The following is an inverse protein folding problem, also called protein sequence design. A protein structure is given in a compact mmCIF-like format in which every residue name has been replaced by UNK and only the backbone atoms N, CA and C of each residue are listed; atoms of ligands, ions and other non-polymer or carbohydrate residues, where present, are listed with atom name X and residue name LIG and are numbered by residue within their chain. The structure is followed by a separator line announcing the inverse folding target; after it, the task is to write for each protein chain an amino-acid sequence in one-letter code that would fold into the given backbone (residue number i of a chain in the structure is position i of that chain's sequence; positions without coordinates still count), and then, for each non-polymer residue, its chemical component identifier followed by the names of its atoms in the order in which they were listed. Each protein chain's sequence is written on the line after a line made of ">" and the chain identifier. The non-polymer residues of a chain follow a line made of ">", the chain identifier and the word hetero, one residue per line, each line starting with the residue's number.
data_IF_425623886311
#
_entry.id   IF_425623886311
#
_cell.length_a   1.000
_cell.length_b   1.000
_cell.length_c   1.000
_cell.angle_alpha   90.00
_cell.angle_beta   90.00
_cell.angle_gamma   90.00
#
_symmetry.space_group_name_H-M   'P 1'
#
loop_
_entity.id
_entity.type
_entity.pdbx_description
1 polymer ?
#
# COMPACT_ATOMS: atom_id res chain seq x y z
N UNK A 1 29.96 11.61 10.21
CA UNK A 1 29.97 12.35 9.07
C UNK A 1 28.15 12.99 8.70
N UNK A 2 27.99 13.73 8.78
CA UNK A 2 26.79 14.85 8.28
C UNK A 2 25.25 14.22 8.44
N UNK A 3 24.69 14.94 9.24
CA UNK A 3 24.33 16.04 9.39
C UNK A 3 22.62 15.97 8.85
N UNK A 4 21.74 14.93 9.38
CA UNK A 4 20.51 14.74 8.48
C UNK A 4 19.50 15.44 9.58
N UNK A 5 19.93 16.24 10.21
CA UNK A 5 18.95 17.29 11.09
C UNK A 5 18.59 18.52 10.38
N UNK A 6 17.23 18.34 9.15
CA UNK A 6 16.10 19.22 8.73
C UNK A 6 15.47 19.09 7.69
N UNK A 7 15.61 18.24 7.13
CA UNK A 7 15.24 18.03 5.61
C UNK A 7 13.29 17.80 5.59
N UNK A 8 12.71 17.06 5.86
CA UNK A 8 11.24 17.45 6.28
C UNK A 8 10.28 17.60 7.33
N UNK A 9 9.37 18.45 7.87
CA UNK A 9 8.84 17.83 8.92
C UNK A 9 7.83 16.87 8.11
N UNK A 10 7.84 15.71 8.11
CA UNK A 10 6.84 14.72 7.35
C UNK A 10 5.38 14.27 7.94
N UNK A 11 4.98 15.24 9.13
CA UNK A 11 4.09 15.37 9.22
C UNK A 11 2.58 16.53 8.59
N UNK A 12 3.32 16.96 7.81
CA UNK A 12 2.88 18.25 6.68
C UNK A 12 1.30 17.74 5.72
N UNK A 13 0.98 16.41 5.68
CA UNK A 13 -0.06 16.24 4.96
C UNK A 13 -1.46 15.99 5.72
N UNK A 14 -1.31 17.35 6.30
CA UNK A 14 -3.35 17.83 6.63
C UNK A 14 -4.13 17.92 5.87
N UNK A 15 -5.31 18.27 6.65
CA UNK A 15 -6.55 18.71 5.97
C UNK A 15 -6.60 19.87 4.91
N UNK A 16 -5.27 20.65 4.81
CA UNK A 16 -5.05 21.97 4.23
C UNK A 16 -4.85 21.91 2.92
N UNK A 17 -4.00 20.24 2.32
CA UNK A 17 -3.98 19.72 1.28
C UNK A 17 -5.36 19.42 0.79
N UNK A 18 -6.23 20.44 0.45
CA UNK A 18 -7.44 19.87 0.16
C UNK A 18 -7.69 19.60 -1.34
N UNK A 19 -6.44 19.92 -2.44
CA UNK A 19 -6.85 19.97 -3.51
C UNK A 19 -5.73 18.67 -4.06
N UNK A 20 -5.07 17.86 -3.39
CA UNK A 20 -4.16 17.11 -3.38
C UNK A 20 -4.62 15.63 -3.98
N UNK A 21 -4.63 15.17 -4.78
CA UNK A 21 -5.26 14.16 -5.50
C UNK A 21 -4.24 12.78 -5.83
N UNK A 22 -2.99 13.10 -6.01
CA UNK A 22 -2.05 12.13 -6.26
C UNK A 22 -0.73 11.84 -5.55
N UNK A 23 -0.67 11.00 -4.90
CA UNK A 23 0.88 10.78 -4.39
C UNK A 23 1.83 10.17 -4.61
N UNK A 24 3.27 10.37 -4.68
CA UNK A 24 4.18 9.01 -5.31
C UNK A 24 4.88 9.53 -4.43
N UNK A 25 5.66 8.07 -3.54
CA UNK A 25 6.84 8.16 -2.81
C UNK A 25 7.46 7.49 -3.64
N UNK A 26 8.94 8.04 -3.86
CA UNK A 26 9.54 6.98 -4.97
C UNK A 26 11.16 6.70 -3.54
N UNK A 27 11.02 5.76 -3.85
CA UNK A 27 12.55 5.15 -3.09
C UNK A 27 12.48 5.49 -2.09
N UNK A 28 11.20 5.12 -1.00
CA UNK A 28 11.42 5.65 0.42
C UNK A 28 11.78 4.36 1.34
N UNK A 29 12.16 4.67 2.61
CA UNK A 29 12.62 3.65 3.26
C UNK A 29 11.07 3.56 4.29
N UNK A 30 11.11 1.69 5.00
CA UNK A 30 9.42 1.92 5.20
C UNK A 30 9.33 2.62 6.90
N UNK A 31 10.51 2.67 6.90
CA UNK A 31 10.50 3.17 8.64
C UNK A 31 9.86 4.86 8.61
N UNK A 32 10.47 5.10 7.59
CA UNK A 32 9.76 6.51 7.01
C UNK A 32 8.39 6.53 6.66
N UNK A 33 8.11 5.85 5.77
CA UNK A 33 6.95 5.48 5.05
C UNK A 33 5.82 5.68 6.05
N UNK A 34 5.87 5.05 7.26
CA UNK A 34 4.77 4.07 8.22
C UNK A 34 4.42 5.67 8.64
N UNK A 35 5.05 6.70 9.36
CA UNK A 35 4.37 7.87 10.11
C UNK A 35 3.93 8.69 8.56
N UNK A 36 4.35 8.98 7.28
CA UNK A 36 3.58 9.70 6.53
C UNK A 36 2.33 8.69 6.12
N UNK A 37 2.10 7.66 5.85
CA UNK A 37 0.64 7.08 5.58
C UNK A 37 -0.80 6.88 6.70
N UNK A 38 -0.09 7.55 8.10
CA UNK A 38 -0.89 7.69 9.33
C UNK A 38 -1.31 8.87 8.77
N UNK A 39 -0.67 9.90 7.98
CA UNK A 39 -1.24 11.60 7.97
C UNK A 39 -2.23 11.92 6.37
N UNK A 40 -1.78 10.69 5.63
CA UNK A 40 -3.11 10.63 4.66
C UNK A 40 -4.70 10.24 4.87
N UNK A 41 -4.97 9.46 5.70
CA UNK A 41 -6.09 9.74 6.49
C UNK A 41 -7.09 10.89 6.50
N UNK A 42 -5.91 11.96 6.74
CA UNK A 42 -6.77 13.42 6.73
C UNK A 42 -7.12 14.03 5.30
N UNK A 43 -6.20 13.95 4.24
CA UNK A 43 -6.14 14.09 2.62
C UNK A 43 -7.43 13.70 1.84
N UNK A 44 -8.70 14.85 2.03
CA UNK A 44 -10.23 14.85 1.76
C UNK A 44 -10.34 14.40 0.35
N UNK A 45 -9.29 14.49 -0.69
CA UNK A 45 -9.33 14.41 -2.11
C UNK A 45 -8.14 13.17 -2.48
N UNK A 46 -7.07 13.11 -2.19
CA UNK A 46 -6.23 11.57 -2.29
C UNK A 46 -6.93 10.53 -2.78
N UNK A 47 -6.84 10.67 -4.29
CA UNK A 47 -7.15 9.23 -5.23
C UNK A 47 -6.66 8.33 -5.48
N UNK A 48 -5.22 8.76 -5.78
CA UNK A 48 -4.08 7.95 -6.32
C UNK A 48 -2.88 7.71 -5.13
N UNK A 49 -2.10 6.64 -5.01
CA UNK A 49 -0.57 6.70 -4.10
C UNK A 49 -0.04 5.46 -4.99
N UNK A 50 0.74 6.00 -5.17
CA UNK A 50 1.94 5.61 -5.29
C UNK A 50 3.28 4.98 -5.04
N UNK A 51 3.85 3.81 -4.76
CA UNK A 51 4.90 3.44 -3.26
C UNK A 51 5.88 2.88 -3.97
N UNK A 52 7.08 3.10 -3.93
CA UNK A 52 8.47 2.40 -3.96
C UNK A 52 9.11 2.06 -2.99
N UNK A 53 9.55 1.53 -2.70
CA UNK A 53 10.44 1.34 -1.44
C UNK A 53 11.29 -0.12 -1.74
N UNK A 54 12.53 -0.04 -0.69
CA UNK A 54 13.11 -0.93 -1.00
C UNK A 54 13.18 -1.87 0.11
N UNK A 55 12.58 -2.50 1.24
CA UNK A 55 12.36 -3.36 2.13
C UNK A 55 10.79 -2.70 2.62
N UNK A 56 9.65 -3.97 2.98
CA UNK A 56 8.64 -3.76 3.55
C UNK A 56 8.74 -4.22 4.97
N UNK A 57 10.12 -5.26 4.96
CA UNK A 57 9.99 -6.68 5.59
C UNK A 57 8.81 -6.84 6.79
N UNK A 58 9.01 -5.96 7.37
CA UNK A 58 8.07 -5.88 8.79
C UNK A 58 6.94 -4.93 8.46
N UNK A 59 6.35 -4.60 8.24
CA UNK A 59 5.36 -3.45 7.83
C UNK A 59 4.36 -3.66 6.43
N UNK A 60 4.84 -4.70 6.23
CA UNK A 60 3.60 -4.62 4.66
C UNK A 60 2.44 -4.51 5.32
N UNK A 61 2.26 -5.78 6.16
CA UNK A 61 0.72 -5.77 6.85
C UNK A 61 0.23 -4.26 7.33
N UNK A 62 0.71 -4.03 7.92
CA UNK A 62 0.59 -2.62 8.66
C UNK A 62 0.51 -1.30 7.31
N UNK A 63 1.13 -1.46 6.04
CA UNK A 63 0.99 -0.58 5.22
C UNK A 63 -0.30 -0.64 4.23
N UNK A 64 -0.80 -2.16 3.82
CA UNK A 64 -1.80 -2.24 3.70
C UNK A 64 -3.00 -2.23 4.46
N UNK A 65 -3.28 -2.44 5.52
CA UNK A 65 -3.68 -1.86 6.51
C UNK A 65 -4.44 -0.80 6.90
N UNK A 66 -3.43 0.67 6.75
CA UNK A 66 -3.42 1.80 6.56
C UNK A 66 -4.26 2.49 5.43
N UNK A 67 -3.76 1.74 3.76
CA UNK A 67 -3.95 2.04 2.94
C UNK A 67 -5.51 1.62 2.24
N UNK A 68 -5.83 0.23 2.83
CA UNK A 68 -7.88 0.45 2.97
C UNK A 68 -8.54 0.55 3.53
N UNK A 69 -7.98 1.43 4.56
CA UNK A 69 -8.78 2.03 5.04
C UNK A 69 -9.34 3.56 4.75
N UNK A 70 -8.24 4.24 3.66
CA UNK A 70 -8.32 5.18 2.89
C UNK A 70 -9.39 5.82 2.31
N UNK A 71 -10.39 6.87 2.29
CA UNK A 71 -11.77 6.47 2.08
C UNK A 71 -12.42 7.25 0.52
N UNK A 72 -10.98 7.69 -0.14
CA UNK A 72 -11.32 8.12 -1.34
C UNK A 72 -10.14 7.85 -2.90
N UNK A 73 -9.25 6.47 -1.78
CA UNK A 73 -8.29 5.93 -2.91
C UNK A 73 -8.55 5.09 -4.06
N UNK A 74 -8.30 5.67 -4.94
CA UNK A 74 -9.46 4.89 -6.48
C UNK A 74 -8.36 3.98 -6.45
N UNK A 75 -6.80 4.59 -6.66
CA UNK A 75 -5.75 3.88 -7.41
C UNK A 75 -4.69 3.75 -6.38
N UNK A 76 -4.13 2.40 -6.19
CA UNK A 76 -3.26 1.99 -5.76
C UNK A 76 -1.88 1.22 -5.91
N UNK A 77 -0.69 1.73 -5.92
CA UNK A 77 0.70 1.08 -6.59
C UNK A 77 1.75 0.79 -5.48
N UNK A 78 2.28 -0.16 -5.44
CA UNK A 78 3.32 -0.58 -4.95
C UNK A 78 4.27 -1.52 -4.81
N UNK A 79 5.31 -1.30 -5.06
CA UNK A 79 6.91 -1.95 -5.60
C UNK A 79 7.51 -1.99 -4.53
N UNK A 80 7.93 -3.19 -4.39
CA UNK A 80 8.95 -3.61 -3.02
C UNK A 80 10.18 -4.03 -3.89
N UNK A 81 11.39 -3.99 -3.46
CA UNK A 81 12.56 -4.77 -4.16
C UNK A 81 12.98 -5.81 -3.57
N UNK A 82 12.73 -6.20 -2.09
CA UNK A 82 13.45 -7.58 -1.05
C UNK A 82 12.52 -7.85 -0.34
N UNK A 83 11.04 -8.20 -1.33
CA UNK A 83 10.14 -8.71 -0.30
C UNK A 83 10.32 -10.30 -0.55
N UNK A 84 10.35 -10.95 1.03
CA UNK A 84 10.01 -12.37 0.67
C UNK A 84 9.39 -12.84 2.13
N UNK A 85 8.86 -12.42 2.91
CA UNK A 85 7.61 -12.81 3.95
C UNK A 85 6.31 -13.16 3.60
N UNK A 86 5.59 -13.54 4.10
CA UNK A 86 4.05 -13.60 3.84
C UNK A 86 3.50 -12.54 4.04
N UNK A 87 2.03 -12.52 3.91
CA UNK A 87 1.59 -10.95 3.77
C UNK A 87 0.52 -12.03 5.20
N UNK A 88 0.25 -10.96 5.97
CA UNK A 88 -0.78 -11.86 7.26
C UNK A 88 -1.83 -11.23 7.40
N UNK A 89 -2.88 -10.81 6.36
CA UNK A 89 -4.08 -10.33 6.23
C UNK A 89 -5.51 -11.04 7.04
N UNK A 90 -6.04 -10.72 7.57
CA UNK A 90 -7.21 -11.19 7.52
C UNK A 90 -8.02 -11.56 6.76
N UNK A 91 -9.00 -12.23 6.36
CA UNK A 91 -9.72 -12.04 5.22
C UNK A 91 -10.75 -10.57 5.45
N UNK A 92 -11.11 -10.11 4.66
CA UNK A 92 -12.17 -9.02 5.19
C UNK A 92 -13.44 -9.12 5.81
N UNK A 93 -13.87 -8.99 6.71
CA UNK A 93 -15.15 -9.72 7.30
C UNK A 93 -15.85 -7.93 7.56
N UNK A 94 -16.96 -7.93 6.93
CA UNK A 94 -18.00 -6.76 6.78
C UNK A 94 -17.92 -5.33 7.30
N UNK A 95 -18.19 -4.47 5.95
CA UNK A 95 -18.43 -2.99 5.94
C UNK A 95 -16.41 -2.19 6.14
N UNK A 96 -15.63 -3.07 5.96
CA UNK A 96 -14.08 -2.60 5.77
C UNK A 96 -13.26 -2.94 4.36
N UNK A 97 -14.68 -2.43 3.40
CA UNK A 97 -14.10 -2.10 2.12
C UNK A 97 -13.37 -1.07 1.29
N UNK A 98 -12.16 -1.29 0.79
CA UNK A 98 -11.64 0.00 0.09
C UNK A 98 -12.21 0.17 -1.04
N UNK A 99 -12.41 1.55 -1.81
CA UNK A 99 -13.02 2.11 -2.60
C UNK A 99 -12.10 2.32 -4.21
N UNK A 100 -10.82 1.47 -3.58
CA UNK A 100 -9.99 1.05 -4.34
C UNK A 100 -10.11 0.32 -5.67
N UNK A 101 -10.19 0.57 -7.12
CA UNK A 101 -10.80 0.18 -8.53
C UNK A 101 -9.63 -0.19 -8.94
N UNK A 102 -8.29 0.54 -9.20
CA UNK A 102 -7.15 0.28 -9.74
C UNK A 102 -6.00 -0.35 -8.89
N UNK A 103 -5.46 -1.88 -8.60
CA UNK A 103 -4.70 -2.18 -7.73
C UNK A 103 -3.37 -2.93 -8.15
N UNK A 104 -2.16 -2.13 -8.41
CA UNK A 104 -0.98 -2.87 -8.59
C UNK A 104 -0.04 -3.18 -7.86
N UNK A 105 0.44 -4.79 -7.59
CA UNK A 105 1.22 -5.27 -6.41
C UNK A 105 2.08 -5.69 -7.12
N UNK A 106 3.81 -4.85 -7.05
CA UNK A 106 5.02 -4.91 -7.92
C UNK A 106 5.78 -5.63 -6.68
N UNK A 107 5.48 -6.59 -5.97
CA UNK A 107 6.28 -7.51 -4.71
C UNK A 107 5.95 -8.98 -5.06
N UNK A 108 6.56 -10.16 -4.16
CA UNK A 108 6.23 -11.27 -4.44
C UNK A 108 4.74 -11.23 -3.48
N UNK A 109 3.82 -12.29 -3.83
CA UNK A 109 2.40 -11.94 -3.32
C UNK A 109 1.91 -13.47 -3.73
N UNK A 110 1.93 -14.03 -2.89
CA UNK A 110 1.18 -15.78 -3.10
C UNK A 110 -0.55 -15.43 -3.56
N UNK A 111 -1.24 -16.70 -3.98
CA UNK A 111 -2.56 -16.61 -4.27
C UNK A 111 -3.37 -16.61 -3.03
N UNK A 112 -2.84 -17.48 -1.81
CA UNK A 112 -3.63 -16.68 -0.66
C UNK A 112 -3.81 -15.30 -0.25
N UNK A 113 -2.01 -15.27 -0.26
CA UNK A 113 -2.31 -13.34 0.37
C UNK A 113 -2.95 -12.29 -0.13
N UNK A 114 -2.99 -12.87 -2.43
CA UNK A 114 -3.91 -12.45 -2.94
C UNK A 114 -5.31 -12.35 -2.90
N UNK A 115 -5.49 -13.59 -2.52
CA UNK A 115 -7.40 -13.51 -2.28
C UNK A 115 -7.79 -12.87 -1.10
N UNK A 116 -6.89 -12.84 0.33
CA UNK A 116 -6.62 -11.96 1.43
C UNK A 116 -6.83 -9.75 0.62
N UNK A 117 -5.59 -10.17 0.24
CA UNK A 117 -6.10 -8.27 -0.32
C UNK A 117 -7.37 -8.33 -1.11
N UNK A 118 -7.51 -8.60 -2.03
CA UNK A 118 -8.73 -8.99 -3.04
C UNK A 118 -9.79 -8.37 -2.47
N UNK A 119 -10.03 -9.27 -1.14
CA UNK A 119 -11.38 -9.23 -0.41
C UNK A 119 -11.49 -8.30 -0.06
N UNK A 120 -10.74 -7.30 0.60
CA UNK A 120 -10.85 -5.82 1.12
C UNK A 120 -10.85 -4.56 -0.27
N UNK A 121 -11.14 -4.87 -1.26
CA UNK A 121 -11.35 -4.51 -2.57
C UNK A 121 -12.82 -4.44 -3.33
N UNK A 122 -13.74 -4.87 -2.80
CA UNK A 122 -14.85 -5.37 -3.69
C UNK A 122 -15.07 -4.38 -5.27
N UNK A 123 -14.65 -3.05 -5.03
CA UNK A 123 -14.81 -2.67 -6.17
C UNK A 123 -13.36 -2.61 -7.24
N UNK A 124 -12.71 -3.31 -7.16
CA UNK A 124 -11.95 -3.54 -8.17
C UNK A 124 -11.82 -3.73 -9.54
N UNK A 125 -11.83 -2.59 -10.26
CA UNK A 125 -12.05 -3.49 -11.75
C UNK A 125 -10.62 -3.95 -12.44
N UNK A 126 -9.52 -3.32 -11.71
CA UNK A 126 -7.82 -3.75 -12.62
C UNK A 126 -7.19 -3.98 -11.62
N UNK A 127 -6.74 -5.32 -11.68
CA UNK A 127 -5.28 -6.10 -10.79
C UNK A 127 -4.50 -6.28 -11.96
N UNK A 128 -2.95 -5.55 -11.65
CA UNK A 128 -1.85 -5.75 -12.10
C UNK A 128 -1.09 -6.59 -11.23
N UNK A 129 -0.41 -7.63 -11.26
CA UNK A 129 1.00 -8.59 -10.41
C UNK A 129 1.73 -8.64 -11.36
N UNK A 130 2.75 -8.21 -10.82
CA UNK A 130 4.28 -8.40 -11.32
C UNK A 130 5.04 -9.70 -10.98
N UNK A 131 4.91 -10.01 -9.89
CA UNK A 131 5.70 -11.32 -9.28
C UNK A 131 4.48 -12.14 -8.58
N UNK A 132 4.48 -13.14 -9.24
CA UNK A 132 3.50 -14.51 -8.33
C UNK A 132 4.13 -15.40 -8.61
N UNK A 133 3.60 -16.27 -7.39
CA UNK A 133 4.14 -18.27 -7.35
C UNK A 133 3.04 -18.17 -8.34
N UNK A 134 2.91 -19.61 -9.02
CA UNK A 134 2.76 -20.06 -9.92
C UNK A 134 2.92 -21.95 -9.37
N UNK A 135 3.25 -21.95 -8.38
CA UNK A 135 3.59 -23.03 -7.62
C UNK A 135 2.47 -23.89 -7.29
N UNK A 136 1.52 -23.50 -6.96
CA UNK A 136 0.58 -24.62 -6.63
C UNK A 136 -0.39 -25.73 -7.69
N UNK A 137 0.64 -25.70 -9.32
CA UNK A 137 -0.01 -26.68 -10.34
C UNK A 137 1.32 -28.13 -9.80
N UNK A 138 1.62 -28.44 -8.75
CA UNK A 138 2.26 -29.94 -8.00
C UNK A 138 0.60 -30.33 -7.28
N UNK A 139 -0.54 -30.42 -7.81
CA UNK A 139 -1.83 -31.47 -6.64
C UNK A 139 -1.45 -32.48 -7.89
N UNK A 140 -1.04 -33.83 -7.23
CA UNK A 140 -1.09 -35.02 -7.81
C UNK A 140 -2.05 -35.94 -6.88
#
# INVERSE_FOLDING_TARGET
>A
MLQDSYLFSWYLFDSSFDRLESLLFKVIQSNTLMPMLDNLSSLPNLFSLTIETYSVKEQINDIYRLIFILPKLKYYRISSFNYYRSIILPIAMNNQFSPIEHLVINHYCSLNELQSLISYTPQLRRLTLHKTETNDLNVT
#
